data_IF_017553311212
#
_entry.id   IF_017553311212
#
_cell.length_a   1.000
_cell.length_b   1.000
_cell.length_c   1.000
_cell.angle_alpha   90.00
_cell.angle_beta   90.00
_cell.angle_gamma   90.00
#
_symmetry.space_group_name_H-M   'P 1'
#
loop_
_entity.id
_entity.type
_entity.pdbx_description
1 polymer ?
#
# COMPACT_ATOMS: atom_id res chain seq x y z
N UNK A 1 -15.00 0.50 24.57
CA UNK A 1 -14.73 1.32 23.75
C UNK A 1 -14.00 1.06 22.15
N UNK A 2 -14.35 1.12 21.17
CA UNK A 2 -13.73 0.48 19.95
C UNK A 2 -13.68 1.81 19.28
N UNK A 3 -12.47 2.11 18.97
CA UNK A 3 -12.27 3.32 17.68
C UNK A 3 -12.37 2.44 16.88
N UNK A 4 -13.80 3.00 16.36
CA UNK A 4 -13.73 2.23 14.70
C UNK A 4 -13.14 2.94 13.79
N UNK A 5 -11.86 2.93 13.35
CA UNK A 5 -11.13 3.39 12.28
C UNK A 5 -12.19 3.58 11.59
N UNK A 6 -12.32 5.22 10.71
CA UNK A 6 -13.34 5.70 9.79
C UNK A 6 -12.67 4.96 8.90
N UNK A 7 -12.78 4.21 7.98
CA UNK A 7 -12.71 3.79 6.39
C UNK A 7 -12.90 5.22 5.88
N UNK A 8 -12.05 6.39 5.66
CA UNK A 8 -12.24 6.71 4.66
C UNK A 8 -12.04 6.33 3.35
N UNK A 9 -13.39 6.46 2.45
CA UNK A 9 -13.23 5.85 0.88
C UNK A 9 -11.72 6.45 0.58
N UNK A 10 -11.02 5.66 0.08
CA UNK A 10 -9.78 5.81 -0.77
C UNK A 10 -10.61 5.75 -2.12
N UNK A 11 -10.71 7.25 -2.46
CA UNK A 11 -11.00 7.54 -4.21
C UNK A 11 -9.95 6.45 -5.14
N UNK A 12 -10.19 6.00 -5.78
CA UNK A 12 -9.55 5.21 -7.01
C UNK A 12 -9.07 6.10 -7.49
N UNK A 13 -7.80 6.29 -7.26
CA UNK A 13 -6.76 7.37 -8.51
C UNK A 13 -5.99 5.69 -9.12
N UNK A 14 -6.10 5.80 -10.62
CA UNK A 14 -5.82 4.55 -11.41
C UNK A 14 -4.23 4.64 -10.88
N UNK A 15 -3.40 3.63 -11.60
CA UNK A 15 -1.93 3.58 -11.66
C UNK A 15 -1.02 4.59 -12.17
N UNK A 16 -0.38 5.13 -11.15
CA UNK A 16 0.20 6.72 -11.32
C UNK A 16 1.82 6.30 -10.60
N UNK A 17 2.58 7.49 -11.26
CA UNK A 17 4.03 7.63 -10.64
C UNK A 17 4.16 9.05 -10.63
N UNK A 18 4.72 9.90 -9.68
CA UNK A 18 5.02 10.90 -9.65
C UNK A 18 6.09 11.06 -8.84
N UNK A 19 6.77 12.04 -9.53
CA UNK A 19 8.36 13.06 -8.71
C UNK A 19 8.51 13.77 -7.99
N UNK A 20 8.26 13.50 -6.52
CA UNK A 20 7.99 14.01 -5.64
C UNK A 20 8.78 15.54 -5.14
N UNK A 21 9.80 15.11 -6.18
CA UNK A 21 11.24 16.21 -6.07
C UNK A 21 10.63 17.22 -6.72
N UNK A 22 10.00 17.55 -7.88
CA UNK A 22 9.45 18.39 -8.91
C UNK A 22 7.84 18.59 -8.87
N UNK A 23 7.34 17.60 -8.16
CA UNK A 23 5.72 17.79 -8.34
C UNK A 23 5.08 16.87 -6.51
N UNK A 24 5.74 17.81 -5.34
CA UNK A 24 5.21 17.18 -3.75
C UNK A 24 3.86 17.02 -4.19
N UNK A 25 2.91 17.81 -4.87
CA UNK A 25 1.38 18.33 -4.50
C UNK A 25 1.25 16.79 -5.97
N UNK A 26 2.05 15.66 -6.27
CA UNK A 26 1.32 14.78 -6.81
C UNK A 26 0.43 14.86 -7.69
N UNK A 27 0.32 16.32 -8.90
CA UNK A 27 -0.47 16.96 -9.69
C UNK A 27 -0.22 15.96 -11.12
N UNK A 28 0.91 15.21 -11.55
CA UNK A 28 1.38 15.41 -12.74
C UNK A 28 1.36 13.49 -13.23
N UNK A 29 0.55 12.91 -13.19
CA UNK A 29 1.19 11.36 -13.30
C UNK A 29 2.17 11.33 -14.89
N UNK A 30 3.04 10.77 -14.68
CA UNK A 30 3.97 10.44 -15.84
C UNK A 30 4.16 9.04 -15.64
N UNK A 31 3.29 8.08 -15.21
CA UNK A 31 3.54 6.87 -15.28
C UNK A 31 3.45 6.05 -16.87
N UNK A 32 2.89 6.51 -17.63
CA UNK A 32 3.09 6.64 -19.40
C UNK A 32 4.35 6.58 -19.58
N UNK A 33 5.30 7.33 -19.13
CA UNK A 33 6.14 8.11 -19.98
C UNK A 33 7.65 7.30 -18.89
N UNK A 34 7.37 6.76 -17.82
CA UNK A 34 8.13 6.00 -16.72
C UNK A 34 7.56 4.23 -17.05
N UNK A 35 7.58 3.91 -18.09
CA UNK A 35 6.78 2.29 -17.42
C UNK A 35 7.63 1.30 -16.76
N UNK A 36 9.03 1.20 -17.15
CA UNK A 36 10.33 0.60 -16.45
C UNK A 36 10.31 0.91 -15.24
N UNK A 37 9.96 2.51 -14.40
CA UNK A 37 10.34 2.50 -13.12
C UNK A 37 8.67 2.24 -12.66
N UNK A 38 7.51 2.00 -12.77
CA UNK A 38 6.41 1.45 -12.71
C UNK A 38 6.36 0.11 -12.59
N UNK A 39 7.37 -0.75 -13.52
CA UNK A 39 7.14 -1.97 -13.08
C UNK A 39 8.43 -2.59 -12.32
N UNK A 40 9.57 -1.92 -12.24
CA UNK A 40 10.31 -1.75 -10.72
C UNK A 40 9.60 -1.54 -9.18
N UNK A 41 8.67 -0.88 -9.48
CA UNK A 41 8.33 0.11 -7.75
C UNK A 41 6.96 -0.81 -7.78
N UNK A 42 6.36 -1.83 -8.54
CA UNK A 42 5.01 -2.62 -8.06
C UNK A 42 5.95 -4.07 -8.24
N UNK A 43 6.82 -4.36 -8.87
CA UNK A 43 7.62 -6.00 -8.28
C UNK A 43 7.83 -5.33 -6.83
N UNK A 44 8.58 -4.50 -6.54
CA UNK A 44 8.75 -4.19 -4.77
C UNK A 44 7.68 -3.79 -4.03
N UNK A 45 6.81 -3.38 -4.75
CA UNK A 45 5.49 -3.56 -3.55
C UNK A 45 4.52 -5.24 -3.68
N UNK A 46 4.60 -5.08 -4.26
CA UNK A 46 4.45 -6.87 -4.53
C UNK A 46 5.33 -7.92 -3.81
N UNK A 47 6.34 -8.05 -3.47
CA UNK A 47 7.23 -8.23 -2.54
C UNK A 47 6.77 -7.65 -1.45
N UNK A 48 6.66 -7.06 -0.88
CA UNK A 48 5.99 -6.27 0.65
C UNK A 48 4.90 -6.42 1.13
N UNK A 49 4.07 -6.97 -0.08
CA UNK A 49 2.27 -7.10 0.14
C UNK A 49 2.22 -8.37 0.75
N UNK A 50 2.98 -9.52 -0.06
CA UNK A 50 3.55 -11.09 0.08
C UNK A 50 3.68 -11.25 1.72
N UNK A 51 4.97 -10.08 1.80
CA UNK A 51 5.46 -10.44 3.29
C UNK A 51 4.80 -9.93 4.15
N UNK A 52 3.87 -8.80 4.42
CA UNK A 52 3.39 -8.34 5.08
C UNK A 52 1.93 -8.32 5.12
N UNK A 53 1.57 -8.58 4.52
CA UNK A 53 -0.51 -8.90 3.55
C UNK A 53 -0.61 -7.31 3.23
N UNK A 54 -1.67 -7.61 2.63
CA UNK A 54 -2.78 -6.06 1.92
C UNK A 54 -4.17 -6.65 2.17
N UNK A 55 -4.92 -6.22 2.77
CA UNK A 55 -6.26 -6.30 3.24
C UNK A 55 -7.09 -5.62 2.73
N UNK A 56 -6.63 -4.38 1.45
CA UNK A 56 -7.26 -4.22 0.08
C UNK A 56 -7.44 -4.93 -0.86
N UNK A 57 -6.34 -6.09 -0.78
CA UNK A 57 -6.26 -7.20 -2.30
C UNK A 57 -6.71 -8.44 -1.54
N UNK A 58 -6.66 -8.76 -0.16
CA UNK A 58 -7.22 -9.92 0.36
C UNK A 58 -5.85 -10.84 0.79
N UNK A 59 -4.86 -10.22 0.46
CA UNK A 59 -3.33 -11.05 0.25
C UNK A 59 -3.33 -11.46 2.06
N UNK A 60 -2.60 -12.21 2.45
CA UNK A 60 -2.44 -12.58 3.91
C UNK A 60 -0.83 -12.76 4.03
N UNK A 61 -0.43 -12.00 4.50
CA UNK A 61 1.57 -12.05 5.26
C UNK A 61 2.21 -13.11 5.65
N UNK A 62 2.89 -13.62 4.82
CA UNK A 62 3.81 -14.85 5.33
C UNK A 62 5.00 -14.73 6.57
N UNK A 63 5.03 -13.26 6.96
CA UNK A 63 6.10 -12.61 7.89
C UNK A 63 5.22 -12.02 8.72
N UNK A 64 4.45 -12.59 9.16
CA UNK A 64 3.45 -11.87 10.36
C UNK A 64 3.29 -12.24 11.69
N UNK A 65 3.79 -12.30 12.07
CA UNK A 65 3.97 -12.39 13.81
C UNK A 65 2.51 -12.81 14.46
N UNK A 66 2.39 -13.73 14.84
CA UNK A 66 1.14 -14.00 16.01
C UNK A 66 0.93 -13.04 16.80
N UNK A 67 -0.57 -12.17 16.86
CA UNK A 67 -1.00 -11.32 18.04
C UNK A 67 -0.81 -12.10 19.34
N UNK A 68 -0.12 -11.32 19.99
CA UNK A 68 0.08 -11.54 21.25
C UNK A 68 -1.55 -12.14 22.10
N UNK A 69 -1.53 -13.18 22.85
CA UNK A 69 -2.64 -13.29 23.85
C UNK A 69 -2.46 -12.56 25.05
N UNK A 70 -3.85 -11.89 25.46
CA UNK A 70 -3.62 -10.79 26.61
C UNK A 70 -3.77 -12.16 27.50
N UNK A 71 -3.80 -12.42 28.53
CA UNK A 71 -4.18 -13.34 29.93
C UNK A 71 -5.50 -13.25 30.02
N UNK A 72 -6.60 -13.79 29.77
CA UNK A 72 -7.98 -13.44 30.69
C UNK A 72 -7.62 -13.09 32.11
N UNK A 73 -8.33 -11.91 32.67
CA UNK A 73 -8.28 -11.72 34.41
C UNK A 73 -9.56 -12.73 34.99
#
# INVERSE_FOLDING_TARGET
MTASRRQEPVLPISLSLFDLQTDPGEQHNVAREHPEIVARLTGLADRMRRDLGDSLTGIQGTVVRPAGLAAEP
#
